data_IF_701178448768
#
_entry.id   IF_701178448768
#
_cell.length_a   1.000
_cell.length_b   1.000
_cell.length_c   1.000
_cell.angle_alpha   90.00
_cell.angle_beta   90.00
_cell.angle_gamma   90.00
#
_symmetry.space_group_name_H-M   'P 1'
#
loop_
_entity.id
_entity.type
_entity.pdbx_description
1 polymer ?
#
# COMPACT_ATOMS: atom_id res chain seq x y z
N UNK A 1 19.40 -9.63 29.12
CA UNK A 1 18.68 -8.92 28.10
C UNK A 1 17.41 -8.93 27.57
N UNK A 2 16.68 -7.31 28.29
CA UNK A 2 15.46 -7.32 27.82
C UNK A 2 15.29 -6.52 26.38
N UNK A 3 14.23 -7.36 25.70
CA UNK A 3 14.30 -6.46 23.95
C UNK A 3 13.71 -5.25 24.61
N UNK A 4 14.47 -4.13 24.66
CA UNK A 4 14.27 -2.58 24.27
C UNK A 4 13.96 -2.52 22.82
N UNK A 5 12.82 -2.23 23.12
CA UNK A 5 11.60 -2.10 21.93
C UNK A 5 12.57 -0.76 20.98
N UNK A 6 12.96 -1.22 20.04
CA UNK A 6 13.21 -0.58 18.82
C UNK A 6 12.46 1.01 18.70
N UNK A 7 12.47 1.80 19.13
CA UNK A 7 11.95 2.92 18.98
C UNK A 7 11.82 3.44 17.79
N UNK A 8 11.13 3.36 16.98
CA UNK A 8 10.70 4.10 15.71
C UNK A 8 11.28 5.15 16.06
N UNK A 9 12.43 5.70 15.47
CA UNK A 9 12.78 6.57 15.81
C UNK A 9 12.38 7.96 14.77
N UNK A 10 11.94 9.16 15.60
CA UNK A 10 10.91 9.61 15.08
C UNK A 10 11.31 10.49 14.22
N UNK A 11 11.10 10.44 12.81
CA UNK A 11 11.80 11.02 11.58
C UNK A 11 11.73 9.82 10.56
N UNK A 12 10.90 8.84 9.99
CA UNK A 12 10.68 8.44 8.68
C UNK A 12 9.71 9.39 8.07
N UNK A 13 9.91 10.99 7.32
CA UNK A 13 9.16 11.50 7.63
C UNK A 13 8.16 11.17 6.50
N UNK A 14 7.09 11.96 6.57
CA UNK A 14 5.47 11.14 5.92
C UNK A 14 5.69 11.77 4.60
N UNK A 15 7.24 12.38 4.27
CA UNK A 15 7.07 13.19 3.20
C UNK A 15 7.61 11.64 2.13
N UNK A 16 8.29 10.82 2.45
CA UNK A 16 8.87 9.58 2.26
C UNK A 16 8.17 8.24 1.50
N UNK A 17 6.64 8.45 3.04
CA UNK A 17 5.91 7.54 1.75
C UNK A 17 4.77 7.64 0.80
N UNK A 18 4.99 9.34 0.73
CA UNK A 18 3.92 9.42 -0.80
C UNK A 18 5.20 9.05 -1.66
N UNK A 19 6.06 10.12 -2.00
CA UNK A 19 7.25 9.42 -2.60
C UNK A 19 7.74 7.72 -3.35
N UNK A 20 8.06 6.82 -1.96
CA UNK A 20 7.59 5.66 -2.12
C UNK A 20 6.56 4.98 -2.85
N UNK A 21 5.21 5.39 -2.30
CA UNK A 21 4.33 4.92 -3.26
C UNK A 21 4.47 5.41 -4.46
N UNK A 22 5.06 6.25 -5.52
CA UNK A 22 4.97 7.19 -6.67
C UNK A 22 6.22 5.84 -7.24
N UNK A 23 7.07 5.56 -6.28
CA UNK A 23 7.93 4.86 -6.87
C UNK A 23 7.53 3.35 -7.61
N UNK A 24 7.12 2.95 -6.52
CA UNK A 24 5.53 1.54 -6.31
C UNK A 24 5.49 1.72 -7.81
N UNK A 25 4.19 2.76 -7.75
CA UNK A 25 3.08 3.04 -8.84
C UNK A 25 4.15 2.94 -10.25
N UNK A 26 5.51 3.63 -10.44
CA UNK A 26 6.28 3.40 -11.67
C UNK A 26 7.00 2.24 -11.61
N UNK A 27 7.22 1.35 -11.22
CA UNK A 27 7.53 0.18 -11.23
C UNK A 27 6.60 -0.80 -11.80
N UNK A 28 5.42 -0.67 -11.12
CA UNK A 28 4.30 -1.49 -11.77
C UNK A 28 3.83 -0.81 -13.12
N UNK A 29 4.06 0.28 -13.57
CA UNK A 29 3.52 0.50 -14.83
C UNK A 29 4.78 0.87 -15.79
N UNK A 30 6.18 0.07 -15.11
CA UNK A 30 6.96 -0.47 -15.93
C UNK A 30 6.48 -1.84 -16.33
N UNK A 31 6.79 -2.47 -15.63
CA UNK A 31 6.00 -3.86 -15.57
C UNK A 31 4.46 -4.04 -16.49
N UNK A 32 3.44 -3.14 -16.42
CA UNK A 32 2.46 -3.42 -17.36
C UNK A 32 3.09 -3.08 -18.63
N UNK A 33 3.73 -2.37 -19.05
CA UNK A 33 4.73 -2.19 -20.35
C UNK A 33 4.67 -3.21 -20.99
N UNK A 34 5.41 -4.21 -20.06
CA UNK A 34 6.20 -5.42 -20.61
C UNK A 34 5.13 -6.85 -20.95
N UNK A 35 3.40 -6.64 -20.50
CA UNK A 35 2.47 -7.70 -20.36
C UNK A 35 1.54 -7.30 -21.42
N UNK A 36 0.99 -8.38 -22.02
CA UNK A 36 -0.43 -8.15 -22.54
C UNK A 36 -1.43 -7.69 -22.05
N UNK A 37 -2.67 -7.25 -22.53
CA UNK A 37 -3.65 -6.57 -21.51
C UNK A 37 -4.52 -7.49 -21.43
N UNK A 38 -4.66 -8.75 -21.70
CA UNK A 38 -5.46 -9.86 -21.86
C UNK A 38 -4.75 -10.60 -20.37
N UNK A 39 -3.78 -10.48 -20.27
CA UNK A 39 -2.83 -11.32 -19.53
C UNK A 39 -3.49 -11.32 -17.79
N UNK A 40 -3.96 -12.24 -16.91
CA UNK A 40 -4.38 -12.01 -15.79
C UNK A 40 -3.26 -11.14 -14.76
N UNK A 41 -1.73 -11.20 -15.01
CA UNK A 41 -1.12 -10.19 -14.14
C UNK A 41 -1.24 -8.66 -13.94
N UNK A 42 -1.42 -8.60 -15.78
CA UNK A 42 -1.70 -7.27 -15.94
C UNK A 42 -2.72 -6.80 -15.23
N UNK A 43 -3.86 -7.48 -15.24
CA UNK A 43 -4.96 -7.31 -14.09
C UNK A 43 -4.77 -6.99 -12.72
N UNK A 44 -3.96 -7.96 -12.33
CA UNK A 44 -3.41 -8.07 -10.91
C UNK A 44 -2.63 -6.77 -10.78
N UNK A 45 -1.60 -6.14 -11.67
CA UNK A 45 -0.78 -5.00 -11.63
C UNK A 45 -1.80 -3.81 -11.72
N UNK A 46 -3.19 -3.80 -12.75
CA UNK A 46 -4.00 -2.54 -12.50
C UNK A 46 -4.66 -2.63 -11.54
N UNK A 47 -5.06 -3.47 -10.51
CA UNK A 47 -5.65 -3.49 -9.42
C UNK A 47 -4.79 -2.86 -8.41
N UNK A 48 -3.33 -2.86 -8.66
CA UNK A 48 -2.14 -2.83 -7.26
C UNK A 48 -2.10 -1.26 -7.71
N UNK A 49 -1.82 -1.22 -8.77
CA UNK A 49 -1.58 0.66 -9.20
C UNK A 49 -2.98 1.41 -8.91
N UNK A 50 -4.24 1.07 -8.79
CA UNK A 50 -5.66 1.75 -8.56
C UNK A 50 -5.58 1.99 -7.36
N UNK A 51 -5.07 0.70 -6.70
CA UNK A 51 -4.98 0.69 -4.85
C UNK A 51 -3.89 1.77 -4.08
N UNK A 52 -2.39 1.78 -5.04
CA UNK A 52 -1.62 2.68 -4.75
C UNK A 52 -2.00 4.34 -4.59
N UNK A 53 -2.97 4.63 -6.06
CA UNK A 53 -3.68 5.65 -7.09
C UNK A 53 -4.07 6.28 -5.52
N UNK A 54 -5.18 5.43 -5.16
CA UNK A 54 -6.37 6.08 -4.08
C UNK A 54 -5.64 6.06 -2.60
N UNK A 55 -4.52 5.40 -2.57
CA UNK A 55 -3.60 5.40 -1.32
C UNK A 55 -3.05 6.89 -0.81
N UNK A 56 -2.42 7.53 -2.33
CA UNK A 56 -1.94 8.72 -1.91
C UNK A 56 -2.81 9.83 -2.17
N UNK A 57 -4.09 9.34 -2.84
CA UNK A 57 -5.32 10.92 -2.59
C UNK A 57 -5.50 10.75 -1.50
N UNK A 58 -5.72 9.49 -0.79
CA UNK A 58 -6.33 9.58 0.60
C UNK A 58 -5.45 10.22 1.65
N UNK A 59 -4.10 9.94 1.52
CA UNK A 59 -2.99 10.59 2.59
C UNK A 59 -2.78 12.06 2.08
N UNK A 60 -3.67 12.79 0.94
CA UNK A 60 -3.45 14.22 0.19
C UNK A 60 -4.52 14.82 1.23
N UNK A 61 -5.71 14.48 1.77
CA UNK A 61 -7.13 14.34 1.81
C UNK A 61 -6.91 14.39 3.26
N UNK A 62 -5.97 13.81 4.14
CA UNK A 62 -6.14 13.50 5.39
C UNK A 62 -5.04 14.41 6.26
N UNK A 63 -4.88 15.80 6.06
CA UNK A 63 -4.15 16.75 6.19
C UNK A 63 -4.18 16.89 8.02
N UNK A 64 -3.10 16.47 8.51
CA UNK A 64 -2.56 16.46 9.95
C UNK A 64 -2.70 15.13 10.49
N UNK A 65 -3.38 14.24 9.31
CA UNK A 65 -3.41 12.86 9.84
C UNK A 65 -1.58 11.90 9.34
N UNK A 66 -0.89 11.22 10.00
CA UNK A 66 0.08 10.61 9.69
C UNK A 66 -0.33 9.73 8.19
N UNK A 67 0.69 9.90 7.13
CA UNK A 67 0.22 8.87 6.34
C UNK A 67 -0.12 7.36 6.69
N UNK A 68 1.14 7.14 7.71
CA UNK A 68 0.86 5.57 8.05
C UNK A 68 -0.15 5.23 9.35
N UNK A 69 -0.59 5.94 9.40
CA UNK A 69 -2.08 6.04 10.19
C UNK A 69 -3.02 6.36 8.98
N UNK A 70 -3.39 6.45 7.88
CA UNK A 70 -3.84 6.60 6.77
C UNK A 70 -4.01 5.15 6.08
N UNK A 71 -3.02 4.63 5.84
CA UNK A 71 -2.01 3.57 5.24
C UNK A 71 -2.65 2.47 6.34
N UNK A 72 -2.42 2.29 7.71
CA UNK A 72 -3.32 1.40 8.23
C UNK A 72 -4.40 1.23 8.47
N UNK A 73 -5.30 2.36 8.70
CA UNK A 73 -6.92 2.41 8.50
C UNK A 73 -7.42 1.81 7.08
N UNK A 74 -6.69 2.14 6.13
CA UNK A 74 -7.12 1.62 4.53
C UNK A 74 -6.79 0.13 4.49
N UNK A 75 -5.67 -0.45 5.27
CA UNK A 75 -5.28 -2.27 5.40
C UNK A 75 -6.58 -2.90 6.20
N UNK A 76 -6.95 -2.13 7.41
CA UNK A 76 -8.11 -2.48 7.88
C UNK A 76 -9.22 -2.51 7.63
N UNK A 77 -9.86 -1.55 6.77
CA UNK A 77 -11.22 -1.19 5.54
C UNK A 77 -11.06 -2.31 4.87
N UNK A 78 -10.12 -2.54 3.98
CA UNK A 78 -9.74 -3.74 2.72
C UNK A 78 -9.86 -5.40 3.64
N UNK A 79 -9.39 -5.65 4.55
CA UNK A 79 -9.44 -6.77 5.12
C UNK A 79 -10.61 -6.62 5.66
N UNK A 80 -11.30 -6.01 6.17
CA UNK A 80 -12.96 -5.99 6.88
C UNK A 80 -14.25 -6.87 5.36
N UNK A 81 -13.83 -5.28 4.34
CA UNK A 81 -14.41 -5.76 3.28
C UNK A 81 -13.95 -7.33 2.76
N UNK A 82 -12.94 -7.61 2.34
CA UNK A 82 -12.94 -9.25 2.07
C UNK A 82 -13.15 -9.94 2.87
N UNK A 83 -13.16 -9.73 4.29
CA UNK A 83 -14.07 -11.10 4.96
C UNK A 83 -15.63 -10.90 5.04
N UNK A 84 -16.25 -9.94 4.39
CA UNK A 84 -17.70 -9.40 4.50
C UNK A 84 -18.00 -10.14 2.85
N UNK A 85 -17.68 -10.23 2.15
CA UNK A 85 -18.12 -10.25 0.76
C UNK A 85 -17.74 -11.62 0.34
N UNK A 86 -16.71 -12.11 0.91
CA UNK A 86 -15.92 -13.28 0.59
C UNK A 86 -14.90 -13.13 -0.92
N UNK A 87 -14.80 -12.01 -1.02
CA UNK A 87 -14.44 -11.19 -1.81
C UNK A 87 -13.75 -12.77 -2.89
N UNK A 88 -14.69 -12.56 -4.17
CA UNK A 88 -14.37 -13.25 -5.13
C UNK A 88 -13.43 -13.51 -6.45
N UNK A 89 -12.74 -12.45 -6.42
CA UNK A 89 -12.23 -11.57 -7.48
C UNK A 89 -11.12 -10.78 -6.88
N UNK A 90 -10.38 -11.45 -5.33
CA UNK A 90 -9.09 -10.82 -4.76
C UNK A 90 -9.28 -9.25 -4.50
N UNK A 91 -9.92 -8.61 -5.06
CA UNK A 91 -9.79 -7.24 -4.95
C UNK A 91 -9.33 -7.00 -3.94
N UNK A 92 -9.84 -6.90 -2.86
CA UNK A 92 -9.73 -6.42 -1.76
C UNK A 92 -8.91 -6.88 -0.93
N UNK A 93 -8.60 -8.47 -1.21
CA UNK A 93 -7.39 -8.68 -0.44
C UNK A 93 -6.04 -8.34 -0.88
N UNK A 94 -5.81 -7.81 -2.35
CA UNK A 94 -4.89 -7.67 -3.09
C UNK A 94 -4.82 -6.09 -2.73
N UNK A 95 -5.41 -5.30 -2.26
CA UNK A 95 -5.65 -3.87 -2.14
C UNK A 95 -5.22 -3.52 -0.46
N UNK A 96 -5.39 -4.63 -0.17
CA UNK A 96 -4.90 -4.90 1.77
C UNK A 96 -3.66 -5.41 1.65
N UNK A 97 -2.92 -6.29 0.49
CA UNK A 97 -1.67 -6.71 0.18
C UNK A 97 -0.82 -5.62 0.15
N UNK A 98 -0.88 -4.54 -1.15
CA UNK A 98 -0.48 -3.94 -1.83
C UNK A 98 -0.32 -2.46 -0.56
N UNK A 99 -1.22 -2.64 0.62
CA UNK A 99 -1.23 -1.32 1.27
C UNK A 99 -0.25 -1.89 2.64
N UNK A 100 -0.58 -3.48 2.73
CA UNK A 100 0.35 -3.68 3.78
C UNK A 100 1.78 -3.51 3.74
N UNK A 101 1.97 -4.26 2.31
CA UNK A 101 3.56 -4.04 1.77
C UNK A 101 4.42 -3.16 2.40
N UNK A 102 3.50 -1.26 1.95
CA UNK A 102 4.38 -0.15 2.61
C UNK A 102 4.25 -0.30 4.04
N UNK A 103 3.65 -0.65 4.74
CA UNK A 103 3.57 -0.61 6.11
C UNK A 103 5.26 -1.55 6.57
N UNK A 104 5.22 -2.45 6.13
CA UNK A 104 5.97 -3.77 6.17
C UNK A 104 7.58 -2.93 5.50
N UNK A 105 7.84 -2.13 4.67
CA UNK A 105 8.41 -1.80 3.77
C UNK A 105 9.12 -0.63 4.70
N UNK A 106 8.52 -0.15 5.88
CA UNK A 106 8.81 1.23 6.33
C UNK A 106 9.81 0.88 7.98
N UNK A 107 8.82 -0.82 8.73
CA UNK A 107 9.09 -1.28 9.45
C UNK A 107 10.44 -2.42 9.53
N UNK A 108 10.88 -2.52 7.49
CA UNK A 108 11.97 -3.51 7.62
C UNK A 108 13.20 -2.94 6.72
N UNK A 109 13.07 -1.58 6.84
CA UNK A 109 14.00 -0.56 6.13
C UNK A 109 15.12 -0.51 7.44
N UNK A 110 16.34 -1.36 7.31
CA UNK A 110 17.44 -1.40 8.15
C UNK A 110 18.51 0.12 7.59
#
# INVERSE_FOLDING_TARGET
MSPDAMKAERGYPDVVMGDFIKDLIGDIEYNMGLVPANDSYFRELGLQRFTLEQLLREIDQEEGVSPTAVVARFVERMSASARDTGDPGFTFSMARDAAQSILDGLYFRD
#
